data_IF_518926761310
#
_entry.id   IF_518926761310
#
_cell.length_a   1.000
_cell.length_b   1.000
_cell.length_c   1.000
_cell.angle_alpha   90.00
_cell.angle_beta   90.00
_cell.angle_gamma   90.00
#
_symmetry.space_group_name_H-M   'P 1'
#
loop_
_entity.id
_entity.type
_entity.pdbx_description
1 polymer ?
#
# COMPACT_ATOMS: atom_id res chain seq x y z
N UNK A 1 42.95 1.26 -19.32
CA UNK A 1 41.98 1.09 -20.23
C UNK A 1 40.40 0.87 -19.83
N UNK A 2 40.26 2.20 -20.71
CA UNK A 2 38.54 1.78 -21.48
C UNK A 2 37.11 1.33 -20.70
N UNK A 3 36.39 1.74 -20.36
CA UNK A 3 35.61 3.13 -20.93
C UNK A 3 34.35 3.72 -20.43
N UNK A 4 34.28 4.91 -20.00
CA UNK A 4 33.36 5.39 -20.07
C UNK A 4 32.01 5.44 -20.98
N UNK A 5 30.82 5.30 -20.23
CA UNK A 5 29.45 5.66 -21.09
C UNK A 5 28.69 6.59 -19.80
N UNK A 6 28.52 7.88 -20.95
CA UNK A 6 27.50 8.91 -20.18
C UNK A 6 26.10 8.32 -20.01
N UNK A 7 25.32 8.91 -19.06
CA UNK A 7 23.67 9.08 -19.26
C UNK A 7 23.48 10.53 -18.51
N UNK A 8 23.33 11.23 -19.13
CA UNK A 8 22.91 12.88 -18.51
C UNK A 8 21.47 12.62 -18.54
N UNK A 9 21.42 13.09 -16.82
CA UNK A 9 19.71 13.37 -16.57
C UNK A 9 20.23 14.62 -16.70
N UNK A 10 18.44 14.95 -17.81
CA UNK A 10 18.04 16.19 -17.73
C UNK A 10 16.91 16.50 -16.51
N UNK A 11 17.11 17.13 -15.27
CA UNK A 11 15.77 17.38 -14.57
C UNK A 11 16.48 18.95 -14.11
N UNK A 12 15.02 19.67 -14.01
CA UNK A 12 14.87 21.15 -13.70
C UNK A 12 14.38 21.92 -15.03
N UNK A 13 13.66 22.88 -14.59
CA UNK A 13 12.81 23.70 -14.30
C UNK A 13 12.13 24.49 -14.75
N UNK A 14 10.82 24.88 -14.27
CA UNK A 14 9.70 25.67 -15.04
C UNK A 14 9.72 26.40 -13.95
N UNK A 15 10.46 27.82 -14.11
CA UNK A 15 9.78 28.94 -12.76
C UNK A 15 9.85 29.93 -14.01
N UNK A 16 8.57 30.98 -14.08
CA UNK A 16 7.72 31.66 -14.38
C UNK A 16 8.98 32.74 -14.54
N UNK A 17 8.77 34.05 -15.63
CA UNK A 17 8.74 35.25 -15.71
C UNK A 17 8.34 35.78 -16.53
N UNK A 18 7.11 36.99 -16.56
CA UNK A 18 6.36 37.83 -17.34
C UNK A 18 7.21 38.85 -18.19
N UNK A 19 6.58 39.75 -18.85
CA UNK A 19 6.84 41.24 -19.37
C UNK A 19 7.71 41.07 -20.50
N UNK A 20 7.32 42.13 -21.70
CA UNK A 20 6.94 43.08 -21.63
C UNK A 20 6.68 43.81 -23.22
N UNK A 21 5.64 44.51 -24.14
CA UNK A 21 5.85 45.59 -24.72
C UNK A 21 7.03 46.02 -25.94
N UNK A 22 5.99 46.14 -27.15
CA UNK A 22 6.03 47.43 -28.09
C UNK A 22 7.12 47.07 -29.84
N UNK A 23 6.84 48.17 -30.20
CA UNK A 23 6.52 47.66 -31.32
C UNK A 23 7.63 48.35 -32.58
N UNK A 24 6.75 48.40 -34.22
CA UNK A 24 7.42 49.09 -35.48
C UNK A 24 8.45 48.54 -36.35
N UNK A 25 8.51 49.56 -37.42
CA UNK A 25 9.07 48.90 -38.69
C UNK A 25 8.30 48.04 -40.13
N UNK A 26 7.48 48.47 -40.63
CA UNK A 26 8.06 49.42 -41.54
C UNK A 26 8.83 49.29 -42.57
N UNK A 27 8.51 48.70 -43.68
CA UNK A 27 9.29 48.63 -44.95
C UNK A 27 8.44 48.10 -46.15
N UNK A 28 8.58 49.51 -47.16
CA UNK A 28 8.04 49.64 -48.38
C UNK A 28 9.27 48.98 -49.29
N UNK A 29 8.64 48.42 -50.36
CA UNK A 29 9.63 48.62 -51.21
C UNK A 29 9.09 48.83 -53.11
N UNK A 30 9.69 49.88 -54.07
CA UNK A 30 8.89 51.40 -54.47
C UNK A 30 8.19 50.77 -55.81
N UNK A 31 7.54 51.63 -55.94
CA UNK A 31 7.16 52.00 -57.57
C UNK A 31 7.95 52.27 -58.45
N UNK A 32 7.60 52.02 -59.91
CA UNK A 32 8.54 52.78 -60.87
C UNK A 32 7.60 52.13 -62.01
N UNK A 33 7.12 53.77 -62.71
CA UNK A 33 6.60 53.83 -64.08
C UNK A 33 7.24 53.48 -65.35
N UNK A 34 6.57 53.64 -66.58
CA UNK A 34 5.82 53.67 -67.49
C UNK A 34 5.92 53.20 -68.68
N UNK A 35 5.24 53.65 -69.79
CA UNK A 35 4.39 52.85 -70.90
C UNK A 35 4.62 53.32 -71.96
N UNK A 36 4.12 53.23 -73.65
CA UNK A 36 2.63 52.29 -74.02
C UNK A 36 3.39 51.78 -75.07
N UNK A 37 2.31 50.74 -76.22
CA UNK A 37 1.81 50.83 -77.21
C UNK A 37 1.06 49.98 -77.58
N UNK A 38 -0.13 49.67 -78.15
CA UNK A 38 -0.69 49.03 -79.34
C UNK A 38 -0.72 48.19 -79.72
N UNK A 39 -1.68 46.99 -79.63
CA UNK A 39 -2.47 46.32 -80.47
C UNK A 39 -3.86 45.37 -80.35
N UNK A 40 -4.79 46.00 -80.75
CA UNK A 40 -6.10 45.44 -80.75
C UNK A 40 -6.06 44.01 -81.61
N UNK A 41 -6.86 42.99 -80.39
CA UNK A 41 -7.66 41.97 -81.41
C UNK A 41 -8.78 41.61 -80.42
N UNK A 42 -9.72 42.06 -80.80
CA UNK A 42 -11.07 41.68 -80.13
C UNK A 42 -11.20 40.00 -80.21
N UNK A 43 -11.11 39.36 -79.12
CA UNK A 43 -11.81 37.87 -78.86
C UNK A 43 -12.28 38.05 -77.96
N UNK A 44 -13.94 37.83 -78.18
CA UNK A 44 -15.15 36.97 -77.46
C UNK A 44 -14.79 36.50 -76.14
N UNK A 45 -15.36 37.71 -75.10
CA UNK A 45 -15.68 37.03 -73.78
C UNK A 45 -16.56 35.59 -73.69
N UNK A 46 -15.90 34.80 -73.30
CA UNK A 46 -17.12 33.38 -72.78
C UNK A 46 -16.74 33.75 -71.19
N UNK A 47 -17.55 34.65 -70.81
CA UNK A 47 -17.84 34.65 -69.30
C UNK A 47 -18.53 33.50 -68.74
N UNK A 48 -17.57 32.26 -68.62
CA UNK A 48 -17.86 31.02 -67.87
C UNK A 48 -18.58 31.54 -67.09
N UNK A 49 -20.11 31.44 -66.84
CA UNK A 49 -20.84 31.41 -65.45
C UNK A 49 -20.17 30.80 -64.70
N UNK A 50 -20.07 31.08 -63.32
CA UNK A 50 -19.07 30.44 -62.21
C UNK A 50 -20.39 30.09 -61.57
N UNK A 51 -20.82 29.08 -61.73
CA UNK A 51 -22.14 28.51 -60.89
C UNK A 51 -22.05 28.92 -59.47
N UNK A 52 -23.08 29.38 -58.40
CA UNK A 52 -22.70 29.80 -57.17
C UNK A 52 -22.84 28.66 -56.69
N UNK A 53 -21.67 28.53 -56.23
CA UNK A 53 -21.19 27.14 -54.84
C UNK A 53 -22.13 26.88 -54.29
N UNK A 54 -22.58 25.81 -54.01
CA UNK A 54 -23.93 25.70 -53.27
C UNK A 54 -23.41 26.22 -51.62
N UNK A 55 -24.12 27.07 -51.17
CA UNK A 55 -23.86 27.39 -49.60
C UNK A 55 -24.73 25.92 -48.60
N UNK A 56 -23.02 24.97 -48.42
CA UNK A 56 -23.42 24.12 -47.28
C UNK A 56 -24.16 24.93 -46.27
N UNK A 57 -25.35 23.86 -46.26
CA UNK A 57 -26.19 24.57 -44.71
C UNK A 57 -25.28 24.33 -43.57
N UNK A 58 -24.68 25.05 -42.92
CA UNK A 58 -24.10 24.46 -41.57
C UNK A 58 -25.45 23.72 -40.88
N UNK A 59 -25.32 22.78 -40.32
CA UNK A 59 -26.67 22.27 -39.58
C UNK A 59 -26.05 22.60 -38.65
N UNK A 60 -26.98 23.46 -37.94
CA UNK A 60 -26.41 24.12 -36.68
C UNK A 60 -26.79 22.68 -35.15
N UNK A 61 -28.04 21.60 -35.69
CA UNK A 61 -27.94 21.31 -35.08
C UNK A 61 -26.87 19.84 -34.84
N UNK A 62 -26.48 19.54 -35.66
CA UNK A 62 -25.22 18.73 -35.48
C UNK A 62 -23.79 18.84 -34.70
N UNK A 63 -23.99 20.61 -34.97
CA UNK A 63 -22.67 21.43 -34.09
C UNK A 63 -23.36 21.36 -32.68
N UNK A 64 -24.36 21.64 -32.25
CA UNK A 64 -24.64 21.70 -30.55
C UNK A 64 -24.59 20.18 -30.30
N UNK A 65 -24.97 18.89 -31.14
CA UNK A 65 -25.11 17.76 -30.03
C UNK A 65 -23.16 17.06 -30.20
N UNK A 66 -22.85 18.18 -31.04
CA UNK A 66 -21.34 17.54 -30.93
C UNK A 66 -20.42 18.41 -29.71
N UNK A 67 -21.25 19.71 -29.47
CA UNK A 67 -20.50 20.54 -28.09
C UNK A 67 -21.30 19.74 -26.69
N UNK A 68 -22.11 19.60 -26.90
CA UNK A 68 -23.10 18.80 -25.90
C UNK A 68 -22.34 17.30 -25.49
N UNK A 69 -21.85 16.49 -26.23
CA UNK A 69 -21.02 15.03 -25.77
C UNK A 69 -19.35 15.39 -25.37
N UNK A 70 -18.97 16.63 -25.73
CA UNK A 70 -17.98 17.15 -25.87
C UNK A 70 -17.91 17.75 -24.24
N UNK A 71 -18.39 18.23 -23.83
CA UNK A 71 -18.93 18.52 -22.24
C UNK A 71 -19.20 17.23 -21.31
N UNK A 72 -20.10 16.33 -21.91
CA UNK A 72 -20.09 15.18 -21.00
C UNK A 72 -18.97 14.35 -21.24
N UNK A 73 -18.29 14.14 -22.33
CA UNK A 73 -17.15 13.39 -22.19
C UNK A 73 -15.87 14.60 -21.41
N UNK A 74 -15.39 15.57 -20.97
CA UNK A 74 -14.94 16.12 -20.19
C UNK A 74 -15.25 15.82 -18.32
N UNK A 75 -16.81 15.93 -18.53
CA UNK A 75 -16.95 15.64 -16.99
C UNK A 75 -16.75 14.25 -16.90
N UNK A 76 -16.96 13.35 -18.30
CA UNK A 76 -16.98 11.90 -17.40
C UNK A 76 -15.28 11.38 -17.04
N UNK A 77 -14.58 12.07 -18.02
CA UNK A 77 -12.99 12.40 -17.33
C UNK A 77 -12.97 12.41 -16.10
N UNK A 78 -13.09 13.79 -15.91
CA UNK A 78 -12.86 14.48 -14.55
C UNK A 78 -13.49 13.57 -13.23
N UNK A 79 -14.81 13.04 -13.80
CA UNK A 79 -15.46 12.39 -12.62
C UNK A 79 -14.42 11.12 -11.90
N UNK A 80 -13.93 10.13 -13.43
CA UNK A 80 -13.56 8.84 -13.73
C UNK A 80 -11.80 9.21 -12.62
N UNK A 81 -11.32 10.14 -13.34
CA UNK A 81 -9.95 10.35 -12.19
C UNK A 81 -10.51 10.76 -10.81
N UNK A 82 -11.36 11.31 -10.58
CA UNK A 82 -11.72 11.93 -9.13
C UNK A 82 -12.02 10.46 -8.52
N UNK A 83 -13.27 9.66 -8.75
CA UNK A 83 -12.91 8.38 -8.64
C UNK A 83 -12.10 7.27 -8.59
N UNK A 84 -11.32 7.34 -9.11
CA UNK A 84 -9.90 6.13 -9.35
C UNK A 84 -9.16 6.68 -8.20
N UNK A 85 -8.91 8.17 -8.14
CA UNK A 85 -8.26 8.70 -6.84
C UNK A 85 -8.87 7.94 -5.35
N UNK A 86 -9.84 8.17 -5.30
CA UNK A 86 -10.57 8.05 -3.95
C UNK A 86 -10.26 6.40 -3.67
N UNK A 87 -10.35 5.41 -4.73
CA UNK A 87 -10.16 3.72 -4.85
C UNK A 87 -8.65 3.51 -4.83
N UNK A 88 -7.61 4.75 -5.36
CA UNK A 88 -6.61 4.36 -4.95
C UNK A 88 -6.15 4.19 -3.24
N UNK A 89 -6.27 5.64 -2.99
CA UNK A 89 -6.36 6.42 -1.62
C UNK A 89 -6.80 5.22 -0.60
N UNK A 90 -8.22 4.62 -0.52
CA UNK A 90 -8.91 3.76 0.05
C UNK A 90 -8.02 2.31 0.47
N UNK A 91 -7.45 1.76 -0.94
CA UNK A 91 -6.24 0.65 -0.87
C UNK A 91 -5.13 0.79 -0.63
N UNK A 92 -4.21 1.91 -0.37
CA UNK A 92 -3.66 2.59 0.33
C UNK A 92 -3.48 2.63 1.96
N UNK A 93 -4.93 3.27 1.81
CA UNK A 93 -4.82 3.22 3.69
C UNK A 93 -4.90 2.05 4.33
N UNK A 94 -5.75 1.18 3.34
CA UNK A 94 -5.96 -0.38 4.29
C UNK A 94 -4.83 -1.30 4.63
N UNK A 95 -3.71 -0.67 3.71
CA UNK A 95 -2.14 -1.44 3.15
C UNK A 95 -1.54 -0.83 4.89
N UNK A 96 -2.06 0.41 5.13
CA UNK A 96 -0.68 1.18 6.34
C UNK A 96 -1.78 0.79 7.76
N UNK A 97 -2.98 0.03 8.01
CA UNK A 97 -3.87 -0.03 9.28
C UNK A 97 -3.27 -1.27 10.23
N UNK A 98 -2.15 -0.53 11.18
CA UNK A 98 -1.26 -1.59 11.85
C UNK A 98 -2.72 -1.97 13.41
N UNK A 99 -3.48 -3.46 13.27
CA UNK A 99 -3.69 -3.59 14.23
C UNK A 99 -3.39 -4.35 15.66
N UNK A 100 -3.14 -4.16 16.78
CA UNK A 100 -3.01 -4.52 17.84
C UNK A 100 -3.97 -6.27 18.05
N UNK A 101 -3.50 -7.67 18.07
CA UNK A 101 -4.10 -8.89 18.28
C UNK A 101 -3.42 -9.41 19.03
N UNK A 102 -4.27 -10.42 19.57
CA UNK A 102 -3.61 -11.45 20.32
C UNK A 102 -2.94 -12.53 19.73
N UNK A 103 -1.88 -13.57 20.17
CA UNK A 103 -1.84 -14.93 19.60
C UNK A 103 -2.95 -15.75 18.97
N UNK A 104 -3.96 -16.14 19.38
CA UNK A 104 -5.52 -16.45 19.38
C UNK A 104 -6.10 -15.97 18.28
N UNK A 105 -6.13 -14.57 18.24
CA UNK A 105 -7.06 -13.80 17.19
C UNK A 105 -6.46 -14.11 15.91
N UNK A 106 -4.93 -13.71 15.85
CA UNK A 106 -4.11 -13.92 14.87
C UNK A 106 -4.36 -15.01 14.00
N UNK A 107 -4.33 -16.52 14.80
CA UNK A 107 -4.59 -17.46 14.02
C UNK A 107 -5.88 -17.51 13.18
N UNK A 108 -7.12 -16.81 13.58
CA UNK A 108 -8.23 -16.86 13.35
C UNK A 108 -8.63 -16.19 12.02
N UNK A 109 -8.44 -15.06 12.10
CA UNK A 109 -7.93 -14.07 11.19
C UNK A 109 -6.95 -14.22 9.73
N UNK A 110 -5.69 -15.22 9.97
CA UNK A 110 -5.26 -15.81 9.05
C UNK A 110 -5.40 -17.07 8.14
N UNK A 111 -6.84 -17.88 9.47
CA UNK A 111 -7.41 -19.02 8.80
C UNK A 111 -8.66 -18.21 7.82
N UNK A 112 -8.92 -17.21 8.25
CA UNK A 112 -10.09 -16.46 7.11
C UNK A 112 -9.71 -15.71 6.22
N UNK A 113 -8.33 -15.41 6.12
CA UNK A 113 -8.01 -14.40 5.10
C UNK A 113 -6.53 -15.07 5.21
N UNK A 114 -5.82 -15.03 4.61
CA UNK A 114 -4.31 -15.24 4.22
C UNK A 114 -3.69 -14.11 3.55
N UNK A 115 -3.82 -12.93 4.34
CA UNK A 115 -3.29 -11.80 3.61
C UNK A 115 -2.19 -11.44 3.95
N UNK A 116 -1.65 -10.81 3.45
CA UNK A 116 -0.54 -10.53 3.27
C UNK A 116 -0.11 -8.76 4.59
N UNK A 117 -1.40 -8.51 5.15
CA UNK A 117 -1.41 -7.52 6.12
C UNK A 117 -0.57 -7.67 7.28
N UNK A 118 0.21 -6.52 7.79
CA UNK A 118 1.43 -6.58 8.62
C UNK A 118 0.58 -6.12 10.26
N UNK A 119 0.60 -6.67 11.03
CA UNK A 119 -0.22 -6.74 12.75
C UNK A 119 0.98 -6.64 13.82
N UNK A 120 0.08 -5.84 14.57
CA UNK A 120 1.18 -5.57 15.71
C UNK A 120 0.45 -7.08 17.21
N UNK A 121 1.30 -7.91 16.55
CA UNK A 121 0.79 -9.31 17.80
C UNK A 121 1.39 -8.86 19.37
N UNK A 122 0.17 -8.66 19.94
CA UNK A 122 0.72 -8.17 21.09
C UNK A 122 0.59 -9.29 22.47
N UNK A 123 1.97 -9.85 23.48
CA UNK A 123 1.20 -11.26 24.16
C UNK A 123 2.32 -11.31 25.09
N UNK A 124 2.79 -12.28 25.86
CA UNK A 124 3.42 -12.49 26.76
C UNK A 124 4.64 -13.27 26.71
N UNK A 125 5.91 -13.24 26.70
CA UNK A 125 7.32 -13.90 26.00
C UNK A 125 7.48 -15.18 26.75
N UNK A 126 7.19 -16.26 26.46
CA UNK A 126 7.32 -17.50 27.51
C UNK A 126 8.61 -17.63 27.65
N UNK A 127 8.79 -18.22 29.41
CA UNK A 127 10.33 -18.23 30.25
C UNK A 127 10.88 -19.54 29.35
N UNK A 128 12.07 -19.27 29.63
CA UNK A 128 12.89 -19.95 28.95
C UNK A 128 12.75 -20.67 27.24
N UNK A 129 11.92 -19.66 26.34
CA UNK A 129 12.02 -19.96 25.31
C UNK A 129 12.46 -19.16 23.86
N UNK A 130 13.41 -18.41 24.49
CA UNK A 130 14.81 -17.16 23.44
C UNK A 130 15.13 -18.11 23.31
N UNK A 131 15.63 -18.77 22.01
CA UNK A 131 16.75 -19.63 21.37
C UNK A 131 17.12 -18.63 20.31
N UNK A 132 18.80 -18.43 20.43
CA UNK A 132 19.37 -17.79 19.26
C UNK A 132 20.15 -19.01 18.20
N UNK A 133 19.25 -19.45 17.34
CA UNK A 133 20.01 -20.05 16.58
C UNK A 133 21.35 -20.09 15.68
N UNK A 134 22.37 -20.92 15.89
CA UNK A 134 24.02 -20.35 15.55
C UNK A 134 24.57 -20.20 14.25
N UNK A 135 23.10 -20.68 13.29
CA UNK A 135 22.97 -20.28 11.92
C UNK A 135 23.05 -19.02 11.39
N UNK A 136 22.25 -18.33 11.39
CA UNK A 136 21.35 -17.05 11.47
C UNK A 136 21.36 -15.89 12.77
N UNK A 137 22.00 -14.84 12.47
CA UNK A 137 21.41 -13.47 13.05
C UNK A 137 20.02 -13.92 13.39
N UNK A 138 19.25 -14.63 13.62
CA UNK A 138 17.95 -14.91 13.27
C UNK A 138 17.57 -15.00 15.07
N UNK A 139 16.17 -14.56 16.05
CA UNK A 139 15.78 -14.81 17.47
C UNK A 139 14.44 -15.48 17.15
N UNK A 140 14.84 -16.99 17.87
CA UNK A 140 13.57 -17.63 18.05
C UNK A 140 12.54 -17.38 19.29
N UNK A 141 11.30 -16.90 19.59
CA UNK A 141 10.98 -16.99 20.94
C UNK A 141 9.66 -17.28 20.75
N UNK A 142 8.49 -17.59 21.98
CA UNK A 142 7.37 -17.94 21.90
C UNK A 142 7.12 -16.90 22.51
N UNK A 143 5.44 -16.02 21.72
CA UNK A 143 4.47 -15.27 22.42
C UNK A 143 3.28 -15.83 22.61
N UNK A 144 2.85 -16.20 24.16
CA UNK A 144 1.42 -16.23 24.09
C UNK A 144 0.49 -15.42 24.96
N UNK A 145 -0.88 -15.83 24.80
CA UNK A 145 -1.70 -14.66 25.32
C UNK A 145 -2.28 -15.90 26.81
N UNK A 146 -1.59 -17.16 27.17
CA UNK A 146 -2.04 -17.91 28.44
C UNK A 146 -2.97 -19.43 27.54
N UNK A 147 -3.48 -19.56 26.57
CA UNK A 147 -4.15 -20.10 25.42
C UNK A 147 -3.59 -20.44 24.43
N UNK A 148 -2.54 -19.94 23.98
CA UNK A 148 -2.59 -20.39 22.06
C UNK A 148 -1.01 -19.60 22.27
N UNK A 149 -0.15 -20.38 22.28
CA UNK A 149 1.01 -20.03 21.83
C UNK A 149 1.52 -20.31 20.40
N UNK A 150 2.51 -19.13 19.97
CA UNK A 150 2.81 -18.86 18.76
C UNK A 150 3.88 -18.28 18.64
N UNK A 151 4.99 -19.45 17.36
CA UNK A 151 6.31 -18.78 17.22
C UNK A 151 6.85 -18.03 16.84
N UNK A 152 7.28 -16.77 17.38
CA UNK A 152 7.96 -15.87 16.55
C UNK A 152 9.41 -15.70 16.31
N UNK A 153 9.92 -15.62 14.82
CA UNK A 153 11.09 -15.53 14.37
C UNK A 153 11.27 -13.94 14.08
N UNK A 154 12.29 -13.50 14.51
CA UNK A 154 12.81 -12.22 14.71
C UNK A 154 14.38 -11.95 13.74
N UNK A 155 14.68 -10.87 13.04
CA UNK A 155 15.97 -11.12 12.53
C UNK A 155 16.54 -9.68 13.09
N UNK A 156 17.70 -9.54 13.55
CA UNK A 156 18.19 -9.11 14.45
C UNK A 156 18.81 -9.27 15.71
N UNK A 157 18.93 -7.73 16.63
CA UNK A 157 19.18 -7.83 18.18
C UNK A 157 17.49 -7.51 18.78
N UNK A 158 18.00 -7.81 19.65
CA UNK A 158 16.61 -7.93 20.95
C UNK A 158 16.82 -6.71 21.27
N UNK A 159 15.82 -5.60 21.74
CA UNK A 159 15.82 -4.32 22.68
C UNK A 159 16.51 -5.22 24.08
N UNK A 160 17.18 -4.28 24.69
CA UNK A 160 17.91 -4.27 25.90
C UNK A 160 16.51 -4.16 27.14
N UNK A 161 15.25 -4.18 27.09
CA UNK A 161 14.17 -4.18 27.36
C UNK A 161 13.32 -5.21 27.36
N UNK A 162 13.68 -6.32 26.85
CA UNK A 162 13.16 -7.28 26.32
C UNK A 162 13.57 -8.31 27.31
N UNK A 163 12.79 -9.00 27.88
CA UNK A 163 12.78 -9.76 29.27
C UNK A 163 11.63 -11.02 29.05
N UNK A 164 11.59 -12.55 29.31
CA UNK A 164 11.03 -13.38 29.05
C UNK A 164 10.06 -12.91 30.29
N UNK A 165 8.67 -13.90 30.32
CA UNK A 165 7.82 -13.32 31.11
C UNK A 165 6.61 -12.00 31.50
N UNK A 166 7.59 -11.24 30.17
CA UNK A 166 7.04 -9.75 29.74
C UNK A 166 5.90 -9.56 28.98
N UNK A 167 5.48 -9.01 28.86
CA UNK A 167 4.33 -8.20 27.91
C UNK A 167 5.11 -7.55 26.55
N UNK A 168 5.05 -8.35 25.08
CA UNK A 168 5.90 -7.63 24.48
C UNK A 168 4.83 -7.50 23.20
N UNK A 169 5.43 -6.41 22.42
CA UNK A 169 4.33 -6.31 21.52
C UNK A 169 5.29 -6.41 19.84
N UNK A 170 5.24 -7.28 19.13
CA UNK A 170 5.81 -7.20 17.79
C UNK A 170 5.36 -7.19 16.73
N UNK A 171 5.56 -6.45 15.78
CA UNK A 171 5.26 -5.92 14.65
C UNK A 171 5.72 -6.72 13.04
N UNK A 172 4.65 -7.89 12.14
CA UNK A 172 5.00 -8.66 11.82
C UNK A 172 4.09 -9.25 10.49
N UNK A 173 4.03 -9.99 10.03
CA UNK A 173 3.45 -10.96 9.11
C UNK A 173 3.27 -12.57 9.14
N UNK A 174 2.17 -13.22 9.99
CA UNK A 174 1.81 -14.72 9.84
C UNK A 174 2.19 -15.47 8.69
N UNK A 175 3.65 -16.31 8.58
CA UNK A 175 3.79 -17.02 7.53
C UNK A 175 3.49 -18.56 7.92
N UNK A 176 3.16 -19.72 6.93
CA UNK A 176 3.10 -21.15 7.32
C UNK A 176 4.40 -21.32 6.96
N UNK A 177 4.57 -22.83 7.56
CA UNK A 177 5.52 -23.94 8.06
C UNK A 177 6.11 -24.61 6.38
N UNK A 178 6.37 -24.04 5.87
CA UNK A 178 7.41 -24.89 5.45
C UNK A 178 8.07 -25.61 5.26
N UNK A 179 7.99 -27.13 4.83
CA UNK A 179 8.29 -28.09 5.74
C UNK A 179 10.01 -27.86 5.92
N UNK A 180 11.21 -27.37 5.47
CA UNK A 180 12.17 -27.50 5.79
C UNK A 180 12.65 -27.06 7.17
N UNK A 181 11.42 -25.85 7.36
CA UNK A 181 11.83 -25.27 8.46
C UNK A 181 11.91 -26.20 9.77
N UNK A 182 10.49 -26.95 9.19
CA UNK A 182 9.84 -28.37 10.92
C UNK A 182 11.26 -29.09 11.45
N UNK A 183 12.08 -28.91 10.38
CA UNK A 183 13.05 -29.75 10.75
C UNK A 183 14.39 -28.83 11.82
N UNK A 184 14.18 -27.96 11.61
CA UNK A 184 15.29 -27.22 12.56
C UNK A 184 15.14 -26.85 13.48
N UNK A 185 13.51 -26.64 14.12
CA UNK A 185 12.90 -26.17 15.21
C UNK A 185 12.75 -27.61 16.13
N UNK A 186 13.02 -28.54 15.73
CA UNK A 186 12.80 -29.83 16.04
C UNK A 186 13.33 -30.63 17.39
N UNK A 187 14.55 -29.64 17.39
CA UNK A 187 15.63 -29.85 18.36
C UNK A 187 15.51 -29.18 19.70
N UNK A 188 15.21 -27.89 19.65
CA UNK A 188 14.59 -27.03 20.65
C UNK A 188 13.58 -27.45 21.49
N UNK A 189 13.42 -27.00 23.15
CA UNK A 189 12.48 -27.23 24.12
C UNK A 189 11.56 -26.11 23.64
N UNK A 190 10.52 -26.30 22.35
CA UNK A 190 9.45 -25.33 22.13
C UNK A 190 8.32 -26.34 22.57
N UNK A 191 7.45 -25.28 23.52
CA UNK A 191 6.35 -26.04 23.45
C UNK A 191 5.30 -27.05 23.02
N UNK A 192 4.74 -27.93 23.06
CA UNK A 192 3.93 -28.64 22.41
C UNK A 192 3.13 -27.94 21.68
N UNK A 193 2.70 -27.03 22.09
CA UNK A 193 1.37 -26.35 21.63
C UNK A 193 1.54 -25.40 20.53
N UNK A 194 2.79 -25.04 20.85
CA UNK A 194 3.33 -23.75 19.32
C UNK A 194 3.80 -24.73 18.45
N UNK A 195 4.13 -26.09 18.51
CA UNK A 195 4.48 -26.94 17.86
C UNK A 195 3.48 -27.50 16.49
N UNK A 196 1.71 -27.56 17.35
CA UNK A 196 0.62 -28.08 16.42
C UNK A 196 0.51 -26.95 15.67
N UNK A 197 0.83 -25.62 15.51
CA UNK A 197 0.35 -24.50 14.55
C UNK A 197 1.25 -24.87 13.47
N UNK A 198 0.75 -24.75 11.83
CA UNK A 198 1.24 -25.19 10.69
C UNK A 198 1.85 -23.69 10.57
N UNK A 199 2.02 -22.17 11.54
CA UNK A 199 2.22 -21.06 11.25
C UNK A 199 3.50 -20.56 11.97
N UNK A 200 4.20 -19.68 11.76
CA UNK A 200 4.79 -19.23 12.29
C UNK A 200 4.89 -17.24 12.42
N UNK A 201 5.46 -16.58 13.26
CA UNK A 201 4.99 -15.24 12.81
C UNK A 201 6.53 -14.61 12.57
N UNK A 202 6.40 -13.86 11.21
CA UNK A 202 7.90 -13.31 10.75
C UNK A 202 7.20 -11.52 11.25
N UNK A 203 8.69 -11.45 12.53
CA UNK A 203 8.63 -10.25 12.71
C UNK A 203 9.32 -9.26 12.25
N UNK A 204 9.23 -8.00 12.08
CA UNK A 204 9.80 -7.05 11.43
C UNK A 204 10.29 -5.98 12.76
N UNK A 205 9.24 -6.14 13.21
CA UNK A 205 9.93 -4.91 14.56
C UNK A 205 10.03 -5.56 16.09
N UNK A 206 10.09 -5.41 16.78
CA UNK A 206 9.58 -5.73 18.49
C UNK A 206 9.82 -4.56 19.12
N UNK A 207 9.03 -4.53 19.84
CA UNK A 207 8.46 -3.43 20.87
C UNK A 207 8.46 -4.07 22.27
N UNK A 208 9.12 -4.20 22.96
CA UNK A 208 9.51 -4.43 24.00
C UNK A 208 9.67 -2.79 25.49
N UNK A 209 8.34 -2.42 26.16
CA UNK A 209 8.26 -1.70 26.90
C UNK A 209 7.83 -2.30 27.96
N UNK A 210 7.80 -2.22 29.21
CA UNK A 210 7.99 -2.79 30.47
C UNK A 210 6.59 -2.22 31.07
N UNK A 211 6.06 -1.03 30.90
CA UNK A 211 5.02 -0.28 31.23
C UNK A 211 3.77 -1.20 30.80
N UNK A 212 2.99 -1.66 31.94
CA UNK A 212 1.71 -2.01 31.53
C UNK A 212 0.73 -1.15 30.91
N UNK A 213 0.84 0.34 31.22
CA UNK A 213 0.48 1.37 30.55
C UNK A 213 0.21 1.52 28.89
N UNK A 214 1.61 0.86 28.47
CA UNK A 214 1.73 0.44 26.62
C UNK A 214 1.10 -0.77 26.13
N UNK A 215 0.58 -1.91 27.00
CA UNK A 215 0.18 -2.71 26.87
C UNK A 215 -1.25 -2.43 25.54
N UNK A 216 -1.62 -2.53 24.42
CA UNK A 216 -2.78 -1.78 23.57
C UNK A 216 -4.12 -2.65 24.58
N UNK A 217 -5.21 -1.84 25.00
CA UNK A 217 -6.06 -2.32 25.95
C UNK A 217 -7.03 -3.64 25.36
N UNK A 218 -6.86 -3.89 24.04
CA UNK A 218 -7.33 -4.85 23.48
C UNK A 218 -6.53 -6.10 23.21
N UNK A 219 -5.61 -6.21 23.87
CA UNK A 219 -4.42 -7.28 23.84
C UNK A 219 -4.39 -7.62 25.67
N UNK A 220 -4.58 -6.24 26.35
CA UNK A 220 -4.68 -6.67 27.90
C UNK A 220 -6.08 -7.17 28.27
N UNK A 221 -6.84 -6.57 27.55
CA UNK A 221 -8.31 -7.21 28.03
C UNK A 221 -8.97 -8.94 27.28
N UNK A 222 -8.11 -8.80 26.62
CA UNK A 222 -7.95 -10.61 26.25
C UNK A 222 -7.25 -11.65 26.61
N UNK A 223 -6.10 -11.03 27.24
CA UNK A 223 -5.49 -11.44 28.00
C UNK A 223 -5.88 -11.86 29.44
N UNK A 224 -6.89 -11.16 30.16
CA UNK A 224 -7.24 -10.77 31.26
C UNK A 224 -8.46 -11.98 31.27
N UNK A 225 -9.44 -11.76 30.06
CA UNK A 225 -9.72 -12.85 29.87
C UNK A 225 -9.73 -14.35 29.83
N UNK A 226 -8.55 -14.88 29.14
CA UNK A 226 -7.57 -15.50 29.09
C UNK A 226 -7.95 -16.30 30.31
N UNK A 227 -6.64 -15.06 31.32
CA UNK A 227 -6.75 -15.72 32.74
C UNK A 227 -7.81 -16.14 33.68
N UNK A 228 -9.36 -15.29 33.60
CA UNK A 228 -10.18 -15.72 34.07
C UNK A 228 -10.69 -17.15 33.71
N UNK A 229 -10.57 -17.40 32.04
CA UNK A 229 -11.00 -18.32 31.78
C UNK A 229 -9.90 -19.80 32.50
N UNK A 230 -9.01 -19.80 32.76
CA UNK A 230 -7.96 -20.81 33.15
C UNK A 230 -8.18 -20.91 34.50
N UNK A 231 -8.37 -19.56 35.65
CA UNK A 231 -8.94 -19.88 36.92
C UNK A 231 -10.19 -20.51 36.64
N UNK A 232 -11.27 -20.46 36.47
CA UNK A 232 -13.05 -21.11 36.33
C UNK A 232 -12.18 -22.34 36.06
N UNK A 233 -11.50 -22.64 34.80
CA UNK A 233 -11.59 -24.14 34.71
C UNK A 233 -11.11 -25.03 35.43
N UNK A 234 -9.85 -24.18 36.30
CA UNK A 234 -8.85 -24.81 37.26
C UNK A 234 -9.68 -24.88 38.70
N UNK A 235 -10.67 -23.90 38.83
CA UNK A 235 -11.70 -24.16 40.11
C UNK A 235 -12.91 -25.63 39.55
N UNK A 236 -12.79 -25.43 38.30
CA UNK A 236 -14.04 -26.50 37.88
C UNK A 236 -13.18 -27.95 37.80
N UNK A 237 -11.73 -27.81 37.56
CA UNK A 237 -11.16 -29.21 37.95
C UNK A 237 -10.83 -29.56 39.30
N UNK A 238 -11.15 -28.72 39.95
CA UNK A 238 -10.91 -29.11 41.80
C UNK A 238 -12.36 -29.58 42.14
N UNK A 239 -13.22 -28.52 41.45
CA UNK A 239 -14.52 -29.01 42.01
C UNK A 239 -14.85 -30.47 42.11
N UNK A 240 -14.15 -31.04 40.67
CA UNK A 240 -14.54 -32.47 40.25
C UNK A 240 -13.71 -33.56 40.75
N UNK A 241 -12.61 -33.07 41.61
CA UNK A 241 -11.73 -34.12 42.21
C UNK A 241 -11.74 -34.37 43.49
N UNK A 242 -12.82 -33.57 44.15
CA UNK A 242 -12.75 -34.10 45.99
C UNK A 242 -14.06 -34.77 46.30
N UNK A 243 -14.44 -35.95 47.31
CA UNK A 243 -13.92 -37.03 47.15
C UNK A 243 -15.16 -38.15 46.79
N UNK A 244 -15.17 -39.00 45.95
CA UNK A 244 -16.08 -40.67 46.46
C UNK A 244 -14.96 -40.95 47.24
N UNK A 245 -15.65 -40.98 48.40
CA UNK A 245 -14.78 -41.63 49.73
C UNK A 245 -16.13 -42.22 50.39
N UNK A 246 -16.98 -43.41 49.95
CA UNK A 246 -17.63 -44.07 50.71
C UNK A 246 -17.71 -45.80 49.88
#
# INVERSE_FOLDING_TARGET
MQMASSLALRFRSHLLRTASLLPSSFRRPPFQPSPPLLSAHRLLSTARRVAPRPRKSVDIGARARQLQTRRLWTYALTFSGLAGFVVIVLNNFQDQLVFYITPTDALEKYATNPTKARFRLGGLVLEGSVVYPASKPEVEFIITDLITDIVVRYEGSLPDLFREGHSVVVEGIVKPFTEEIKKEVSTNKVSEKARRLECYFCAAEVLAKHDEKYMPKEVAAAIEKNKKIIDEAAAASVAAEAPKTT
#
